data_IF_429951559603
#
_entry.id   IF_429951559603
#
_cell.length_a   1.000
_cell.length_b   1.000
_cell.length_c   1.000
_cell.angle_alpha   90.00
_cell.angle_beta   90.00
_cell.angle_gamma   90.00
#
_symmetry.space_group_name_H-M   'P 1'
#
loop_
_entity.id
_entity.type
_entity.pdbx_description
1 polymer ?
#
# COMPACT_ATOMS: atom_id res chain seq x y z
N UNK A 1 -13.13 -19.49 -17.77
CA UNK A 1 -12.70 -18.44 -17.04
C UNK A 1 -11.11 -18.76 -17.74
N UNK A 2 -10.33 -17.68 -18.24
CA UNK A 2 -8.87 -18.03 -18.84
C UNK A 2 -7.90 -17.71 -17.51
N UNK A 3 -7.35 -18.51 -16.91
CA UNK A 3 -6.37 -18.98 -15.89
C UNK A 3 -5.14 -17.60 -16.18
N UNK A 4 -4.75 -17.26 -14.85
CA UNK A 4 -3.52 -16.85 -15.05
C UNK A 4 -2.34 -17.30 -15.34
N UNK A 5 -1.49 -17.13 -16.21
CA UNK A 5 -0.03 -18.07 -16.18
C UNK A 5 1.24 -17.36 -15.50
N UNK A 6 1.77 -18.26 -14.81
CA UNK A 6 2.74 -18.01 -14.39
C UNK A 6 3.84 -17.02 -14.35
N UNK A 7 4.37 -16.15 -14.98
CA UNK A 7 5.70 -15.76 -15.82
C UNK A 7 7.07 -15.64 -15.29
N UNK A 8 7.17 -15.85 -14.12
CA UNK A 8 8.26 -16.10 -13.64
C UNK A 8 8.72 -14.48 -12.78
N UNK A 9 9.80 -14.58 -11.76
CA UNK A 9 9.88 -13.55 -11.06
C UNK A 9 10.01 -12.12 -11.66
N UNK A 10 9.20 -11.21 -11.11
CA UNK A 10 9.42 -9.26 -11.66
C UNK A 10 10.72 -8.94 -11.92
N UNK A 11 11.73 -9.69 -11.50
CA UNK A 11 13.37 -9.09 -11.79
C UNK A 11 14.00 -9.95 -12.70
N UNK A 12 13.24 -11.19 -13.19
CA UNK A 12 13.62 -12.32 -14.45
C UNK A 12 12.38 -12.97 -14.65
N UNK A 13 11.77 -12.32 -15.98
CA UNK A 13 10.25 -12.68 -16.73
C UNK A 13 10.86 -13.64 -17.44
N UNK A 14 10.06 -14.57 -17.50
CA UNK A 14 10.56 -15.81 -18.92
C UNK A 14 10.25 -15.31 -20.44
N UNK A 15 11.02 -14.62 -21.15
CA UNK A 15 11.11 -14.56 -22.10
C UNK A 15 10.31 -15.19 -23.22
N UNK A 16 11.13 -16.11 -23.23
CA UNK A 16 10.12 -17.38 -24.21
C UNK A 16 9.00 -17.37 -24.01
N UNK A 17 8.75 -17.67 -22.50
CA UNK A 17 6.90 -17.42 -22.41
C UNK A 17 6.45 -16.49 -22.91
N UNK A 18 6.92 -15.42 -22.49
CA UNK A 18 6.33 -14.16 -23.10
C UNK A 18 6.25 -14.08 -24.52
N UNK A 19 6.49 -14.42 -25.46
CA UNK A 19 6.79 -14.45 -26.77
C UNK A 19 6.01 -15.27 -27.30
N UNK A 20 6.35 -16.51 -26.56
CA UNK A 20 4.98 -17.91 -26.86
C UNK A 20 3.76 -17.37 -27.00
N UNK A 21 3.30 -16.49 -25.83
CA UNK A 21 1.57 -16.38 -25.37
C UNK A 21 0.91 -14.96 -26.38
N UNK A 22 1.95 -14.37 -27.20
CA UNK A 22 1.68 -13.49 -28.28
C UNK A 22 0.52 -12.68 -27.83
N UNK A 23 1.20 -11.79 -26.88
CA UNK A 23 0.78 -10.66 -26.21
C UNK A 23 0.17 -9.44 -26.80
N UNK A 24 -0.45 -8.93 -26.49
CA UNK A 24 -1.35 -7.43 -27.26
C UNK A 24 -0.56 -6.59 -26.68
N UNK A 25 -0.13 -6.46 -25.31
CA UNK A 25 0.55 -5.81 -24.14
C UNK A 25 1.20 -6.08 -23.02
N UNK A 26 2.41 -5.46 -22.80
CA UNK A 26 2.94 -5.98 -21.77
C UNK A 26 2.58 -4.77 -20.74
N UNK A 27 2.12 -4.49 -19.56
CA UNK A 27 2.18 -3.89 -18.00
C UNK A 27 3.27 -4.01 -17.96
N UNK A 28 4.12 -3.18 -17.20
CA UNK A 28 5.25 -2.64 -16.16
C UNK A 28 5.03 -1.43 -14.78
N UNK A 29 5.35 -1.35 -13.99
CA UNK A 29 5.78 -0.20 -13.58
C UNK A 29 6.91 0.37 -13.73
N UNK A 30 6.55 1.89 -13.82
CA UNK A 30 8.04 2.73 -13.67
C UNK A 30 8.58 2.44 -12.72
N UNK A 31 10.21 1.91 -12.90
CA UNK A 31 10.70 1.91 -11.91
C UNK A 31 12.30 1.60 -12.20
N UNK A 32 13.05 1.12 -11.06
CA UNK A 32 14.41 0.68 -11.28
C UNK A 32 14.66 -0.42 -12.30
N UNK A 33 13.56 -0.90 -12.80
CA UNK A 33 13.69 -1.69 -13.37
C UNK A 33 13.13 -1.83 -15.05
N UNK A 34 12.11 -0.76 -15.14
CA UNK A 34 11.40 -0.48 -16.56
C UNK A 34 12.80 -0.21 -17.53
N UNK A 35 13.74 0.73 -16.76
CA UNK A 35 14.27 1.12 -18.02
C UNK A 35 15.35 0.23 -18.83
N UNK A 36 15.38 -1.39 -17.93
CA UNK A 36 16.09 -2.17 -18.60
C UNK A 36 14.84 -3.02 -19.37
N UNK A 37 13.83 -3.13 -18.83
CA UNK A 37 12.74 -4.17 -19.37
C UNK A 37 12.18 -3.31 -20.45
N UNK A 38 11.69 -2.38 -20.61
CA UNK A 38 10.81 -1.91 -21.92
C UNK A 38 11.51 -1.87 -23.09
N UNK A 39 13.23 -1.91 -23.17
CA UNK A 39 13.42 -2.14 -24.53
C UNK A 39 13.63 -3.56 -24.95
N UNK A 40 13.75 -4.25 -23.68
CA UNK A 40 13.82 -6.05 -24.63
C UNK A 40 12.58 -6.62 -24.42
N UNK A 41 11.26 -5.84 -23.53
CA UNK A 41 9.95 -6.33 -23.54
C UNK A 41 9.22 -6.05 -24.76
N UNK A 42 9.82 -4.67 -25.40
CA UNK A 42 9.37 -3.84 -26.69
C UNK A 42 9.44 -5.02 -28.11
N UNK A 43 10.67 -6.06 -27.77
CA UNK A 43 10.92 -6.64 -28.90
C UNK A 43 9.54 -7.25 -28.56
N UNK A 44 8.81 -8.28 -27.77
CA UNK A 44 8.10 -8.80 -27.86
C UNK A 44 6.02 -8.63 -27.92
N UNK A 45 5.97 -7.44 -27.74
CA UNK A 45 5.16 -6.82 -27.51
C UNK A 45 4.86 -5.65 -27.23
N UNK A 46 3.77 -4.20 -27.12
CA UNK A 46 3.71 -3.10 -27.08
C UNK A 46 3.49 -2.70 -25.56
N UNK A 47 4.93 -2.04 -24.76
CA UNK A 47 4.79 -2.12 -23.60
C UNK A 47 4.18 -0.82 -22.67
N UNK A 48 3.57 -1.10 -21.94
CA UNK A 48 2.65 0.18 -21.56
C UNK A 48 3.68 0.23 -20.10
N UNK A 49 4.20 1.28 -19.52
CA UNK A 49 4.79 2.00 -18.55
C UNK A 49 3.56 2.50 -17.33
N UNK A 50 3.14 2.25 -16.53
CA UNK A 50 2.53 2.90 -15.46
C UNK A 50 3.15 3.19 -13.90
N UNK A 51 2.87 5.00 -13.86
CA UNK A 51 3.41 5.43 -12.92
C UNK A 51 2.66 5.87 -11.61
N UNK A 52 1.96 5.09 -10.96
CA UNK A 52 1.78 5.41 -9.03
C UNK A 52 2.76 6.03 -8.37
N UNK A 53 3.85 5.64 -8.29
CA UNK A 53 4.83 5.70 -7.41
C UNK A 53 6.01 6.78 -7.91
N UNK A 54 5.95 7.70 -7.77
CA UNK A 54 6.78 9.03 -8.59
C UNK A 54 7.59 9.99 -7.71
N UNK A 55 7.81 10.76 -8.40
CA UNK A 55 8.02 12.22 -7.63
C UNK A 55 7.11 13.23 -6.87
N UNK A 56 5.62 13.37 -7.64
CA UNK A 56 4.68 13.74 -6.99
C UNK A 56 4.57 13.57 -5.66
N UNK A 57 5.14 12.29 -4.58
CA UNK A 57 4.52 11.28 -3.64
C UNK A 57 2.93 11.88 -3.30
N UNK A 58 2.07 11.61 -4.65
CA UNK A 58 0.79 11.41 -4.52
C UNK A 58 0.48 10.07 -5.01
N UNK A 59 0.46 9.38 -4.66
CA UNK A 59 0.50 7.77 -5.18
C UNK A 59 -1.26 7.61 -5.57
N UNK A 60 -2.45 7.89 -4.66
CA UNK A 60 -3.54 7.81 -4.95
C UNK A 60 -4.12 8.21 -6.38
N UNK A 61 -4.25 10.03 -6.19
CA UNK A 61 -3.98 10.73 -6.88
C UNK A 61 -3.29 10.46 -8.41
N UNK A 62 -1.78 9.46 -8.55
CA UNK A 62 -1.30 8.83 -9.91
C UNK A 62 -2.22 7.71 -10.02
N UNK A 63 -2.66 6.98 -9.12
CA UNK A 63 -3.42 5.47 -9.34
C UNK A 63 -4.74 6.12 -10.17
N UNK A 64 -5.17 7.23 -10.06
CA UNK A 64 -6.76 7.83 -10.50
C UNK A 64 -6.83 8.20 -11.82
N UNK A 65 -5.01 8.67 -12.11
CA UNK A 65 -4.84 8.81 -13.91
C UNK A 65 -4.61 7.93 -14.44
N UNK A 66 -3.58 6.88 -13.82
CA UNK A 66 -3.38 6.14 -14.79
C UNK A 66 -4.27 4.78 -15.03
N UNK A 67 -5.32 4.58 -13.91
CA UNK A 67 -6.76 3.89 -14.04
C UNK A 67 -7.51 4.13 -15.27
N UNK A 68 -7.33 5.72 -15.31
CA UNK A 68 -8.34 6.56 -16.24
C UNK A 68 -7.42 5.75 -17.78
N UNK A 69 -6.19 6.35 -17.92
CA UNK A 69 -5.64 6.07 -18.97
C UNK A 69 -5.31 4.53 -19.53
N UNK A 70 -5.75 3.56 -18.38
CA UNK A 70 -5.49 2.09 -18.58
C UNK A 70 -6.91 2.14 -19.40
N UNK A 71 -7.98 2.75 -18.93
CA UNK A 71 -9.47 2.21 -18.97
C UNK A 71 -9.49 3.07 -20.60
N UNK A 72 -9.13 3.92 -21.03
CA UNK A 72 -8.93 4.66 -22.49
C UNK A 72 -8.31 3.38 -23.57
N UNK A 73 -7.04 2.97 -22.88
CA UNK A 73 -6.00 2.27 -23.73
C UNK A 73 -7.24 0.48 -23.95
N UNK A 74 -7.39 0.25 -22.80
CA UNK A 74 -7.92 -1.09 -23.05
C UNK A 74 -9.32 -1.05 -23.36
N UNK A 75 -10.23 0.17 -23.95
CA UNK A 75 -11.45 0.43 -24.43
C UNK A 75 -12.69 -0.11 -23.64
N UNK A 76 -12.44 0.24 -22.05
CA UNK A 76 -12.93 0.22 -20.87
C UNK A 76 -13.26 1.25 -20.06
N UNK A 77 -13.56 2.12 -20.24
CA UNK A 77 -13.77 3.81 -19.67
C UNK A 77 -14.66 3.24 -19.03
N UNK A 78 -15.89 3.13 -18.81
CA UNK A 78 -16.44 2.49 -18.18
C UNK A 78 -16.58 2.10 -16.72
N UNK A 79 -15.55 1.03 -16.69
CA UNK A 79 -15.02 0.13 -15.90
C UNK A 79 -14.11 0.89 -14.96
N UNK A 80 -13.19 1.67 -15.65
CA UNK A 80 -11.97 2.48 -14.98
C UNK A 80 -13.06 3.64 -14.21
N UNK A 81 -14.25 3.87 -14.52
CA UNK A 81 -14.66 5.39 -14.29
C UNK A 81 -15.60 4.74 -12.44
N UNK A 82 -16.22 3.53 -12.99
CA UNK A 82 -16.93 2.18 -11.79
C UNK A 82 -15.58 2.14 -10.64
N UNK A 83 -14.35 2.43 -10.64
CA UNK A 83 -12.89 1.76 -10.38
C UNK A 83 -12.94 3.50 -9.25
N UNK A 84 -12.81 3.97 -10.18
CA UNK A 84 -12.88 5.54 -9.75
C UNK A 84 -13.90 6.28 -8.61
N UNK A 85 -15.00 5.74 -8.52
CA UNK A 85 -16.30 6.09 -8.22
C UNK A 85 -16.53 5.27 -6.73
N UNK A 86 -16.26 4.62 -6.84
CA UNK A 86 -15.59 3.52 -5.63
C UNK A 86 -15.25 3.89 -4.87
N UNK A 87 -13.82 3.87 -5.32
CA UNK A 87 -13.01 4.29 -4.30
C UNK A 87 -13.37 5.48 -3.57
N UNK A 88 -13.82 6.59 -5.02
CA UNK A 88 -14.22 8.19 -4.13
C UNK A 88 -14.96 7.83 -2.66
N UNK A 89 -15.82 7.27 -3.30
CA UNK A 89 -17.08 6.60 -2.43
C UNK A 89 -16.46 6.19 -1.24
N UNK A 90 -15.77 5.50 -0.72
CA UNK A 90 -15.42 4.59 0.14
C UNK A 90 -14.56 5.59 1.23
N UNK A 91 -13.81 6.73 0.22
CA UNK A 91 -12.89 7.46 0.94
C UNK A 91 -13.86 8.78 1.33
N UNK A 92 -14.92 9.02 0.76
CA UNK A 92 -15.54 10.03 1.50
C UNK A 92 -16.67 9.24 2.52
N UNK A 93 -17.00 8.51 2.18
CA UNK A 93 -17.62 7.03 3.60
C UNK A 93 -16.71 7.93 4.99
N UNK A 94 -15.11 7.55 4.39
CA UNK A 94 -14.55 7.10 5.77
C UNK A 94 -14.22 8.60 6.60
N UNK A 95 -14.08 9.64 5.77
CA UNK A 95 -14.30 10.99 6.01
C UNK A 95 -15.06 11.35 6.83
N UNK A 96 -16.46 10.86 6.18
CA UNK A 96 -17.12 11.08 7.11
C UNK A 96 -17.18 10.79 8.75
N UNK A 97 -16.49 9.77 8.59
CA UNK A 97 -16.39 9.21 10.75
C UNK A 97 -15.55 10.14 11.03
N UNK A 98 -15.67 9.85 12.99
CA UNK A 98 -15.38 10.61 13.53
C UNK A 98 -13.55 10.45 13.74
N UNK A 99 -12.87 9.83 12.49
CA UNK A 99 -11.82 9.39 12.59
C UNK A 99 -10.54 10.42 12.98
N UNK A 100 -10.64 11.96 12.42
CA UNK A 100 -9.94 12.64 12.86
C UNK A 100 -9.32 12.86 14.50
N UNK A 101 -10.46 12.61 15.18
CA UNK A 101 -9.99 12.06 16.68
C UNK A 101 -9.07 11.19 17.55
N UNK A 102 -8.39 10.65 15.74
CA UNK A 102 -7.15 9.35 16.22
C UNK A 102 -6.33 10.22 16.51
N UNK A 103 -5.69 9.49 17.34
CA UNK A 103 -3.83 9.90 17.36
C UNK A 103 -3.21 9.83 16.37
N UNK A 104 -1.79 10.38 16.49
CA UNK A 104 -0.95 10.34 14.81
C UNK A 104 -0.69 8.78 14.92
N UNK A 105 -0.92 8.04 13.38
CA UNK A 105 -1.09 6.67 13.60
C UNK A 105 0.62 6.54 12.60
N UNK A 106 0.94 5.42 12.97
CA UNK A 106 2.33 4.43 12.50
C UNK A 106 1.03 3.60 11.79
N UNK A 107 1.55 3.68 10.39
CA UNK A 107 1.28 2.14 9.59
C UNK A 107 2.33 1.87 9.46
N UNK A 108 2.67 -0.06 9.59
CA UNK A 108 3.86 -0.38 10.13
C UNK A 108 3.58 -1.98 9.13
N UNK A 109 4.68 -2.27 8.62
CA UNK A 109 5.10 -4.18 8.80
C UNK A 109 6.27 -4.36 9.28
N UNK A 110 6.36 -5.20 10.12
CA UNK A 110 7.31 -6.09 10.90
C UNK A 110 7.57 -6.75 10.26
N UNK A 111 8.89 -6.46 10.08
CA UNK A 111 9.89 -7.84 9.45
C UNK A 111 10.53 -8.90 10.32
N UNK A 112 11.01 -8.38 11.59
CA UNK A 112 11.64 -9.46 12.33
C UNK A 112 11.81 -8.97 14.26
N UNK A 113 11.98 -9.55 14.79
CA UNK A 113 12.12 -8.77 15.76
C UNK A 113 12.82 -7.48 16.95
N UNK A 114 13.33 -7.08 15.40
CA UNK A 114 13.72 -5.16 15.51
C UNK A 114 13.41 -4.79 14.13
N UNK A 115 13.31 -5.02 13.67
CA UNK A 115 13.31 -4.24 12.17
C UNK A 115 11.52 -4.09 11.44
N UNK A 116 11.71 -2.90 11.41
CA UNK A 116 9.99 -2.00 10.51
C UNK A 116 10.18 -1.53 9.38
N UNK A 117 9.29 -1.55 8.47
CA UNK A 117 9.00 -0.83 7.44
C UNK A 117 7.92 0.10 7.79
N UNK A 118 7.93 1.27 8.00
CA UNK A 118 7.44 2.92 8.35
C UNK A 118 6.66 3.29 6.92
N UNK A 119 5.15 2.91 6.88
CA UNK A 119 4.64 3.57 5.38
C UNK A 119 4.66 5.17 5.72
N UNK A 120 5.43 6.24 5.05
CA UNK A 120 5.60 7.59 5.06
C UNK A 120 4.71 8.64 4.28
N UNK A 121 5.28 9.64 3.62
CA UNK A 121 4.87 10.42 2.99
C UNK A 121 5.53 10.19 1.32
N UNK A 122 4.41 9.80 0.34
CA UNK A 122 4.66 9.17 -0.89
C UNK A 122 3.99 7.73 -1.30
N UNK A 123 3.77 7.02 0.21
CA UNK A 123 2.76 5.56 0.25
C UNK A 123 1.28 6.34 -0.24
N UNK A 124 1.01 4.58 -0.50
CA UNK A 124 -1.10 5.48 -0.82
C UNK A 124 -1.39 4.97 0.64
N UNK A 125 -0.85 4.76 1.57
CA UNK A 125 -1.80 4.73 2.92
C UNK A 125 -1.50 6.19 3.79
N UNK A 126 -0.11 6.71 3.34
CA UNK A 126 -0.16 8.18 3.98
C UNK A 126 -1.34 9.22 3.04
N UNK A 127 -1.13 8.85 2.11
CA UNK A 127 -2.11 9.59 1.09
C UNK A 127 -3.69 9.53 1.57
N UNK A 128 -4.43 8.08 2.07
CA UNK A 128 -5.32 8.00 2.82
C UNK A 128 -5.49 8.11 4.06
N UNK A 129 -4.66 8.17 4.56
CA UNK A 129 -4.85 8.76 5.96
C UNK A 129 -4.93 10.67 6.15
N UNK A 130 -4.01 11.39 5.15
CA UNK A 130 -4.55 12.37 5.06
C UNK A 130 -6.14 12.56 3.88
N UNK A 131 -6.45 11.67 3.48
CA UNK A 131 -7.76 12.17 2.73
C UNK A 131 -9.10 11.81 3.70
N UNK A 132 -8.63 10.73 5.10
CA UNK A 132 -9.51 11.02 6.55
C UNK A 132 -9.28 11.58 7.53
N UNK A 133 -8.84 12.94 7.17
CA UNK A 133 -8.14 13.29 8.61
C UNK A 133 -7.72 12.64 9.47
N UNK A 134 -6.56 11.74 9.16
CA UNK A 134 -5.73 10.91 10.28
C UNK A 134 -4.25 11.45 10.15
N UNK A 135 -3.44 12.03 10.65
CA UNK A 135 -2.20 12.42 10.94
C UNK A 135 -1.45 11.00 10.78
N UNK A 136 -0.31 11.10 9.74
CA UNK A 136 0.58 10.02 9.80
C UNK A 136 1.53 10.65 10.81
N UNK A 137 2.56 9.36 11.76
CA UNK A 137 2.86 9.89 12.34
C UNK A 137 4.62 9.70 12.31
N UNK A 138 4.49 8.92 11.04
CA UNK A 138 5.69 9.06 9.75
C UNK A 138 5.82 10.28 9.69
N UNK A 139 6.57 11.22 9.78
CA UNK A 139 6.52 12.54 9.29
C UNK A 139 7.79 12.63 7.60
N UNK A 140 8.64 11.78 7.59
CA UNK A 140 9.53 11.58 6.56
C UNK A 140 8.77 11.22 4.63
N UNK A 141 9.28 11.13 3.82
CA UNK A 141 8.81 11.36 2.80
C UNK A 141 9.59 10.83 1.81
N UNK A 142 9.30 9.54 0.89
CA UNK A 142 10.33 9.20 -0.33
C UNK A 142 9.13 8.70 -0.90
N UNK A 143 10.26 8.77 -2.12
CA UNK A 143 9.21 8.01 -3.98
C UNK A 143 8.42 7.14 -3.81
N UNK A 144 9.12 6.13 -2.89
CA UNK A 144 8.27 4.92 -2.60
C UNK A 144 7.57 4.62 -1.30
N UNK A 145 7.54 5.64 -0.23
CA UNK A 145 6.33 5.63 0.34
C UNK A 145 6.91 5.30 1.58
N UNK A 146 8.04 4.85 2.14
CA UNK A 146 8.71 3.80 3.41
C UNK A 146 9.75 4.38 4.01
N UNK A 147 10.12 3.48 5.15
CA UNK A 147 11.07 3.64 5.65
C UNK A 147 11.69 2.40 5.95
N UNK A 148 12.92 1.85 5.88
CA UNK A 148 13.21 0.80 7.26
C UNK A 148 13.89 1.10 8.66
N UNK A 149 13.55 1.20 9.26
CA UNK A 149 13.58 1.19 10.74
C UNK A 149 14.12 0.22 11.48
N UNK A 150 14.66 0.46 12.31
CA UNK A 150 14.32 -0.41 14.37
C UNK A 150 13.24 -0.17 14.89
N UNK A 151 12.43 -1.11 15.32
CA UNK A 151 10.90 -1.14 15.93
C UNK A 151 10.97 0.08 17.23
N UNK A 152 12.03 0.70 17.50
CA UNK A 152 11.94 1.31 18.93
C UNK A 152 12.30 2.79 18.40
N UNK A 153 12.00 3.16 17.13
CA UNK A 153 11.46 4.24 16.29
C UNK A 153 10.51 4.58 15.95
N UNK A 154 9.22 3.68 16.57
CA UNK A 154 7.93 4.07 17.30
C UNK A 154 7.45 4.04 18.27
N UNK A 155 8.53 4.56 19.18
CA UNK A 155 8.32 4.83 20.59
C UNK A 155 8.46 6.48 20.88
N UNK A 156 9.33 7.05 19.72
CA UNK A 156 9.62 8.72 18.87
C UNK A 156 8.74 9.33 19.55
N UNK A 157 7.31 8.74 19.07
CA UNK A 157 5.81 9.32 18.92
C UNK A 157 5.09 8.32 20.25
N UNK A 158 5.08 8.83 21.07
CA UNK A 158 4.28 7.75 22.61
C UNK A 158 3.18 7.83 22.30
N UNK A 159 2.59 8.83 21.69
CA UNK A 159 0.90 8.67 21.71
C UNK A 159 0.40 8.49 20.37
N UNK A 160 1.11 8.01 19.46
CA UNK A 160 1.04 7.47 18.36
C UNK A 160 -0.17 6.19 18.39
N UNK A 161 -1.05 6.09 17.52
CA UNK A 161 -1.88 4.84 17.31
C UNK A 161 -0.73 3.80 16.48
N UNK A 162 -0.66 2.63 16.31
CA UNK A 162 -0.12 1.58 15.73
C UNK A 162 -0.97 0.40 14.86
N UNK A 163 -0.78 0.72 13.56
CA UNK A 163 -1.67 0.30 12.43
C UNK A 163 -0.51 -1.39 11.92
N UNK A 164 -0.46 -2.58 12.27
CA UNK A 164 0.40 -3.21 11.22
C UNK A 164 -0.37 -4.34 10.89
N UNK A 165 0.01 -5.01 9.33
CA UNK A 165 -0.21 -5.81 8.63
C UNK A 165 -0.11 -7.45 9.57
N UNK A 166 -1.24 -7.92 9.64
CA UNK A 166 -1.19 -9.40 9.56
C UNK A 166 -1.82 -10.76 8.55
N UNK A 167 -1.27 -11.54 8.89
CA UNK A 167 -0.47 -12.20 9.56
C UNK A 167 0.74 -11.39 9.12
N UNK A 168 1.82 -11.76 10.18
CA UNK A 168 3.17 -11.52 10.68
C UNK A 168 4.44 -12.37 9.49
N UNK A 169 5.12 -11.97 9.18
CA UNK A 169 6.30 -13.24 8.79
C UNK A 169 6.55 -13.85 10.39
N UNK A 170 7.41 -15.45 9.88
CA UNK A 170 7.45 -16.26 10.96
C UNK A 170 9.00 -15.27 12.15
N UNK A 171 9.38 -14.51 11.43
CA UNK A 171 10.40 -13.69 11.65
C UNK A 171 10.06 -12.79 12.91
N UNK A 172 8.95 -12.21 12.69
CA UNK A 172 8.36 -10.81 13.39
C UNK A 172 7.19 -12.20 14.71
N UNK A 173 7.16 -13.14 14.85
CA UNK A 173 6.05 -13.60 15.60
C UNK A 173 6.76 -13.58 17.03
N UNK A 174 7.82 -13.41 17.47
CA UNK A 174 8.69 -13.50 18.23
C UNK A 174 8.59 -11.88 19.26
N UNK A 175 7.93 -11.10 18.44
CA UNK A 175 7.72 -9.95 18.90
C UNK A 175 6.44 -10.01 19.93
N UNK A 176 5.49 -11.17 19.88
CA UNK A 176 4.64 -11.35 20.29
C UNK A 176 4.54 -12.35 21.75
N UNK A 177 5.87 -12.74 21.53
CA UNK A 177 6.39 -13.43 23.31
C UNK A 177 6.76 -12.57 23.97
N UNK A 178 6.52 -12.82 25.35
CA UNK A 178 7.05 -11.60 26.55
C UNK A 178 8.27 -12.15 27.32
N UNK A 179 9.32 -11.37 27.47
CA UNK A 179 9.55 -10.05 27.10
C UNK A 179 9.92 -9.52 25.72
N UNK A 180 9.49 -8.72 25.11
CA UNK A 180 10.26 -8.04 23.86
C UNK A 180 10.31 -6.74 23.72
N UNK A 181 10.96 -6.04 22.35
CA UNK A 181 10.84 -5.04 22.31
C UNK A 181 9.32 -4.48 21.98
N UNK A 182 8.46 -4.85 21.15
CA UNK A 182 7.29 -4.40 20.98
C UNK A 182 6.20 -4.45 22.08
N UNK A 183 6.77 -5.13 23.03
CA UNK A 183 5.68 -5.37 24.49
C UNK A 183 6.00 -4.22 25.15
N UNK A 184 7.16 -3.46 25.19
CA UNK A 184 7.80 -2.25 25.70
C UNK A 184 7.24 -0.66 25.31
N UNK A 185 6.74 -0.95 23.66
CA UNK A 185 6.45 0.16 22.92
C UNK A 185 5.17 0.93 24.11
N UNK A 186 5.50 2.40 24.08
CA UNK A 186 4.16 2.98 24.79
C UNK A 186 2.59 2.84 24.17
N UNK A 187 2.51 2.28 22.64
CA UNK A 187 1.22 2.74 22.14
C UNK A 187 0.88 0.85 22.35
N UNK A 188 2.06 -0.10 22.34
CA UNK A 188 1.44 -1.17 22.80
C UNK A 188 0.89 -1.26 24.53
N UNK A 189 1.59 -0.93 25.64
CA UNK A 189 1.16 -0.87 26.80
C UNK A 189 -0.25 0.18 27.01
N UNK A 190 -0.17 0.85 25.90
CA UNK A 190 -1.64 1.34 25.94
C UNK A 190 -2.68 1.27 25.24
N UNK A 191 -2.32 -0.07 24.78
CA UNK A 191 -3.69 -0.74 23.99
C UNK A 191 -4.11 -0.20 22.72
N UNK A 192 -3.23 1.09 21.93
CA UNK A 192 -3.50 1.55 21.00
C UNK A 192 -3.02 0.90 19.37
N UNK A 193 -3.41 0.43 19.17
CA UNK A 193 -2.68 -0.87 18.58
C UNK A 193 -3.45 -1.75 17.45
N UNK A 194 -3.84 -1.71 16.55
CA UNK A 194 -4.92 -2.61 15.63
C UNK A 194 -4.15 -3.24 14.21
N UNK A 195 -4.41 -4.72 14.64
CA UNK A 195 -4.21 -5.39 13.56
C UNK A 195 -4.94 -5.32 12.16
N UNK A 196 -4.62 -5.56 10.97
CA UNK A 196 -4.87 -5.28 9.60
C UNK A 196 -4.72 -6.48 8.77
N UNK A 197 -5.52 -6.73 7.79
CA UNK A 197 -5.26 -8.07 7.25
C UNK A 197 -4.09 -7.20 6.22
N UNK A 198 -3.13 -8.49 5.30
CA UNK A 198 -2.51 -8.02 4.06
C UNK A 198 -2.62 -7.04 3.12
N UNK A 199 -2.37 -6.05 2.99
CA UNK A 199 -2.52 -5.02 2.11
C UNK A 199 -1.31 -4.82 0.68
N UNK A 200 -1.54 -5.22 -0.27
CA UNK A 200 -0.09 -4.55 -1.21
C UNK A 200 -0.07 -3.43 -1.54
N UNK A 201 1.15 -2.86 -0.76
CA UNK A 201 1.96 -1.76 0.04
C UNK A 201 2.19 -0.59 -1.39
N UNK A 202 2.66 -1.41 -2.43
CA UNK A 202 2.64 -0.83 -3.57
C UNK A 202 1.41 -1.08 -4.90
N UNK A 203 0.38 -1.07 -4.01
CA UNK A 203 -0.56 -0.92 -4.98
C UNK A 203 -1.74 0.36 -4.98
N UNK A 204 -2.76 -0.01 -5.91
CA UNK A 204 -3.57 1.66 -6.62
C UNK A 204 -5.00 1.34 -5.67
N UNK A 205 -6.06 2.29 -6.26
CA UNK A 205 -7.15 2.36 -5.88
C UNK A 205 -7.68 0.75 -4.99
N UNK A 206 -7.45 0.18 -5.68
CA UNK A 206 -8.30 -0.76 -4.55
C UNK A 206 -7.77 -0.98 -3.30
N UNK A 207 -6.22 -1.26 -3.10
CA UNK A 207 -5.24 -1.24 -1.90
C UNK A 207 -5.95 0.27 -1.12
N UNK A 208 -6.02 1.21 -1.31
CA UNK A 208 -6.72 2.74 -1.12
C UNK A 208 -8.12 2.54 -0.37
N UNK A 209 -9.06 2.00 -1.32
CA UNK A 209 -9.94 1.49 -1.04
C UNK A 209 -10.32 1.04 0.12
N UNK A 210 -9.92 -0.39 -0.01
CA UNK A 210 -9.69 -1.34 1.01
C UNK A 210 -9.32 -0.89 2.35
N UNK A 211 -7.90 -0.10 2.02
CA UNK A 211 -7.52 0.11 3.59
C UNK A 211 -8.75 1.44 4.35
N UNK A 212 -9.26 3.01 3.58
CA UNK A 212 -10.12 3.55 3.92
C UNK A 212 -11.14 2.69 4.78
N UNK A 213 -11.90 1.56 3.91
CA UNK A 213 -13.06 0.34 4.66
C UNK A 213 -12.44 0.25 6.14
N UNK A 214 -11.22 -0.61 5.95
CA UNK A 214 -10.43 -1.12 7.72
C UNK A 214 -10.44 0.42 8.63
N UNK A 215 -9.69 1.13 8.02
CA UNK A 215 -9.61 2.58 8.85
C UNK A 215 -11.38 2.81 9.93
N UNK A 216 -12.26 2.62 8.93
CA UNK A 216 -13.62 2.86 9.27
C UNK A 216 -14.11 1.77 10.19
N UNK A 217 -13.82 0.33 9.89
CA UNK A 217 -14.32 -0.58 10.44
C UNK A 217 -13.53 -1.29 12.23
N UNK A 218 -12.11 -0.19 11.86
CA UNK A 218 -11.00 -0.71 13.14
C UNK A 218 -10.87 0.32 13.90
N UNK A 219 -11.22 1.91 13.66
CA UNK A 219 -10.80 2.95 14.29
C UNK A 219 -11.96 3.99 14.61
N UNK A 220 -13.17 3.51 14.27
CA UNK A 220 -14.08 4.99 14.81
C UNK A 220 -14.84 4.05 16.18
N UNK A 221 -14.84 4.83 17.03
CA UNK A 221 -15.01 4.61 18.49
C UNK A 221 -16.83 3.98 18.37
N UNK A 222 -16.98 2.69 19.16
CA UNK A 222 -18.50 2.16 19.17
C UNK A 222 -18.94 1.23 18.21
N UNK A 223 -17.78 0.70 17.33
CA UNK A 223 -18.22 -0.60 16.99
C UNK A 223 -17.20 -1.75 17.74
N UNK A 224 -17.56 -2.16 18.78
CA UNK A 224 -17.74 -3.34 19.03
C UNK A 224 -18.37 -4.40 19.04
N UNK A 225 -17.86 -5.36 17.62
CA UNK A 225 -18.47 -6.07 17.19
C UNK A 225 -17.63 -7.74 18.14
#
# INVERSE_FOLDING_TARGET
MQGSIDLGLIGEPNLELLDQLRLDYIFIEAGFQSARWTPILGEIAPVVVGSIYNRSLAPLNAARVESRRFGELLTVEDRADALLADTAAALETAAAMPLARTPPVFVVRLLDDRNVILFCGGSIFDDVLKAVGIRNACSLSSMWGFLSNGIEALAAVPDAHLIYFDPVPPEARVLFDKPSLWSHLPAVKAGRVTAIPELYSWGALPTARLFAEILVERLTPGRRG
#
